data_IF_592227898502
#
_entry.id   IF_592227898502
#
_cell.length_a   1.000
_cell.length_b   1.000
_cell.length_c   1.000
_cell.angle_alpha   90.00
_cell.angle_beta   90.00
_cell.angle_gamma   90.00
#
_symmetry.space_group_name_H-M   'P 1'
#
loop_
_entity.id
_entity.type
_entity.pdbx_description
1 polymer ?
#
# COMPACT_ATOMS: atom_id res chain seq x y z
N UNK A 1 -28.08 -25.68 -42.33
CA UNK A 1 -27.78 -24.98 -41.27
C UNK A 1 -26.18 -25.48 -40.63
N UNK A 2 -25.10 -25.96 -40.44
CA UNK A 2 -24.00 -25.82 -40.11
C UNK A 2 -23.42 -24.87 -40.91
N UNK A 3 -23.10 -24.25 -41.72
CA UNK A 3 -22.61 -23.03 -42.11
C UNK A 3 -22.86 -21.92 -40.82
N UNK A 4 -24.24 -21.60 -41.07
CA UNK A 4 -25.46 -20.88 -40.33
C UNK A 4 -24.95 -20.82 -38.51
N UNK A 5 -24.76 -22.11 -38.21
CA UNK A 5 -23.86 -22.29 -36.87
C UNK A 5 -22.71 -21.86 -36.94
N UNK A 6 -21.97 -22.30 -37.48
CA UNK A 6 -20.41 -21.98 -37.41
C UNK A 6 -20.27 -20.08 -37.25
N UNK A 7 -21.33 -19.47 -38.43
CA UNK A 7 -21.28 -18.17 -38.23
C UNK A 7 -21.58 -17.65 -36.98
N UNK A 8 -22.33 -18.24 -36.29
CA UNK A 8 -22.89 -17.43 -35.30
C UNK A 8 -22.13 -17.97 -33.73
N UNK A 9 -21.05 -18.94 -34.31
CA UNK A 9 -20.86 -19.15 -32.88
C UNK A 9 -18.87 -17.84 -33.06
N UNK A 10 -18.27 -18.17 -34.04
CA UNK A 10 -17.23 -17.07 -34.70
C UNK A 10 -17.97 -15.60 -34.07
N UNK A 11 -19.16 -15.38 -34.51
CA UNK A 11 -19.56 -14.39 -34.20
C UNK A 11 -19.65 -13.58 -32.89
N UNK A 12 -19.82 -14.80 -31.87
CA UNK A 12 -20.20 -14.68 -30.09
C UNK A 12 -18.81 -14.64 -30.11
N UNK A 13 -17.61 -15.41 -30.26
CA UNK A 13 -16.52 -15.85 -30.19
C UNK A 13 -15.44 -14.41 -30.08
N UNK A 14 -16.03 -13.70 -31.43
CA UNK A 14 -15.81 -12.34 -31.45
C UNK A 14 -16.21 -11.34 -30.49
N UNK A 15 -16.89 -11.43 -30.73
CA UNK A 15 -18.37 -10.41 -29.27
C UNK A 15 -17.47 -10.49 -28.02
N UNK A 16 -17.07 -12.03 -27.26
CA UNK A 16 -16.68 -12.35 -26.09
C UNK A 16 -15.42 -11.75 -26.11
N UNK A 17 -14.62 -12.11 -27.15
CA UNK A 17 -13.28 -12.00 -27.60
C UNK A 17 -13.06 -9.75 -27.11
N UNK A 18 -13.76 -9.53 -28.29
CA UNK A 18 -14.21 -8.00 -28.01
C UNK A 18 -14.66 -7.55 -26.52
N UNK A 19 -15.47 -7.85 -26.06
CA UNK A 19 -15.38 -7.77 -24.77
C UNK A 19 -14.12 -7.74 -23.45
N UNK A 20 -14.08 -8.60 -23.45
CA UNK A 20 -12.53 -9.13 -22.92
C UNK A 20 -11.31 -8.27 -22.88
N UNK A 21 -11.15 -7.90 -24.19
CA UNK A 21 -10.18 -7.05 -24.58
C UNK A 21 -10.49 -5.31 -24.19
N UNK A 22 -11.65 -5.16 -24.52
CA UNK A 22 -12.06 -3.64 -24.10
C UNK A 22 -12.52 -2.89 -22.81
N UNK A 23 -12.94 -4.48 -22.00
CA UNK A 23 -13.76 -3.96 -21.01
C UNK A 23 -13.14 -4.27 -19.37
N UNK A 24 -12.90 -5.92 -19.77
CA UNK A 24 -12.23 -6.47 -18.67
C UNK A 24 -10.51 -6.67 -18.00
N UNK A 25 -10.05 -6.47 -19.57
CA UNK A 25 -8.26 -6.84 -19.32
C UNK A 25 -8.19 -4.86 -18.85
N UNK A 26 -8.28 -3.85 -19.18
CA UNK A 26 -8.28 -2.62 -18.83
C UNK A 26 -7.94 -2.33 -17.23
N UNK A 27 -9.59 -3.20 -16.80
CA UNK A 27 -10.50 -3.11 -15.16
C UNK A 27 -8.98 -3.89 -14.45
N UNK A 28 -8.85 -5.23 -14.92
CA UNK A 28 -7.77 -6.28 -14.41
C UNK A 28 -6.02 -5.22 -13.99
N UNK A 29 -6.15 -4.69 -15.55
CA UNK A 29 -4.64 -4.30 -15.31
C UNK A 29 -4.77 -3.06 -14.19
N UNK A 30 -5.77 -2.19 -13.87
CA UNK A 30 -5.90 -1.08 -12.54
C UNK A 30 -5.72 -1.61 -11.14
N UNK A 31 -6.45 -2.65 -11.14
CA UNK A 31 -6.30 -2.74 -9.92
C UNK A 31 -5.50 -3.65 -9.38
N UNK A 32 -4.17 -4.45 -10.47
CA UNK A 32 -3.18 -5.09 -10.39
C UNK A 32 -2.17 -3.94 -10.00
N UNK A 33 -1.87 -2.99 -10.54
CA UNK A 33 -0.94 -2.20 -10.69
C UNK A 33 -1.53 -1.25 -9.44
N UNK A 34 -2.76 -0.99 -8.93
CA UNK A 34 -2.43 -0.56 -6.93
C UNK A 34 -2.56 -1.35 -6.53
N UNK A 35 -2.74 -2.39 -6.47
CA UNK A 35 -1.96 -3.40 -5.27
C UNK A 35 -0.75 -3.77 -5.77
N UNK A 36 0.22 -3.56 -6.67
CA UNK A 36 1.14 -3.20 -6.57
C UNK A 36 1.90 -2.11 -6.00
N UNK A 37 1.28 -1.17 -6.41
CA UNK A 37 2.17 -0.02 -5.94
C UNK A 37 1.32 0.49 -4.35
N UNK A 38 0.60 -0.04 -4.40
CA UNK A 38 0.32 0.00 -2.30
C UNK A 38 1.14 -1.11 -1.77
N UNK A 39 1.82 -2.21 -2.32
CA UNK A 39 2.53 -3.40 -1.89
C UNK A 39 3.88 -2.68 -1.63
N UNK A 40 4.11 -1.59 -2.39
CA UNK A 40 5.91 -0.92 -3.08
C UNK A 40 5.50 0.19 -1.51
N UNK A 41 4.71 1.08 -1.24
CA UNK A 41 4.34 1.91 -0.09
C UNK A 41 4.65 1.06 1.36
N UNK A 42 3.92 -0.53 1.34
CA UNK A 42 4.25 -0.86 2.58
C UNK A 42 5.57 -1.47 3.27
N UNK A 43 6.71 -1.82 1.71
CA UNK A 43 7.43 -2.04 1.97
C UNK A 43 8.25 -1.12 2.45
N UNK A 44 8.10 0.17 1.63
CA UNK A 44 8.88 1.27 2.23
C UNK A 44 8.18 1.41 3.52
N UNK A 45 7.21 1.44 4.15
CA UNK A 45 6.65 1.68 5.54
C UNK A 45 7.63 0.94 6.15
N UNK A 46 7.54 -0.77 6.15
CA UNK A 46 8.08 -1.79 6.93
C UNK A 46 9.78 -1.14 6.88
N UNK A 47 10.42 -0.62 5.76
CA UNK A 47 11.88 -0.16 6.27
C UNK A 47 11.78 1.02 7.20
N UNK A 48 11.17 1.84 7.27
CA UNK A 48 11.08 2.81 7.88
C UNK A 48 11.34 2.39 9.14
N UNK A 49 9.71 1.29 10.04
CA UNK A 49 9.83 0.89 11.20
C UNK A 49 11.15 0.17 11.71
N UNK A 50 11.76 -0.83 10.67
CA UNK A 50 12.73 -1.56 11.26
C UNK A 50 14.38 -0.37 11.22
N UNK A 51 14.50 0.75 10.50
CA UNK A 51 15.34 1.46 10.70
C UNK A 51 15.50 2.18 12.06
N UNK A 52 14.23 2.68 12.17
CA UNK A 52 14.14 3.51 13.48
C UNK A 52 13.81 2.67 14.47
N UNK A 53 13.92 1.43 14.56
CA UNK A 53 13.81 0.28 15.82
C UNK A 53 15.72 -0.08 15.97
N UNK A 54 16.09 0.04 14.65
CA UNK A 54 17.87 0.21 14.81
C UNK A 54 18.41 1.62 15.49
N UNK A 55 17.73 2.31 14.99
CA UNK A 55 18.32 3.81 15.71
C UNK A 55 18.19 3.88 16.83
N UNK A 56 16.78 3.57 17.46
CA UNK A 56 16.55 3.78 19.07
C UNK A 56 16.82 2.32 20.01
N UNK A 57 17.83 1.06 19.01
CA UNK A 57 18.34 0.16 20.36
C UNK A 57 19.56 0.34 20.03
N UNK A 58 20.43 1.13 18.71
CA UNK A 58 21.63 1.52 19.31
C UNK A 58 22.50 3.11 18.67
N UNK A 59 21.57 3.56 18.91
CA UNK A 59 22.13 5.52 18.51
C UNK A 59 22.70 4.72 17.39
N UNK A 60 23.22 4.65 16.36
CA UNK A 60 23.81 4.06 15.23
C UNK A 60 23.25 5.02 14.32
N UNK A 61 23.08 5.89 13.69
CA UNK A 61 22.75 6.67 12.05
C UNK A 61 22.68 5.64 11.29
N UNK A 62 23.26 5.37 11.25
CA UNK A 62 23.36 4.15 10.10
C UNK A 62 21.98 3.51 10.10
N UNK A 63 21.37 3.51 11.31
CA UNK A 63 19.78 2.77 10.77
C UNK A 63 19.30 3.68 10.45
N UNK A 64 19.39 5.15 10.36
CA UNK A 64 18.57 6.21 9.72
C UNK A 64 18.04 6.18 8.23
N UNK A 65 19.37 5.39 7.75
CA UNK A 65 19.34 5.55 5.98
C UNK A 65 18.08 4.94 5.69
N UNK A 66 17.38 3.48 5.86
CA UNK A 66 16.25 2.88 5.71
C UNK A 66 15.27 3.64 5.94
N UNK A 67 15.07 4.68 7.28
CA UNK A 67 13.97 5.73 7.71
C UNK A 67 14.24 6.65 6.63
N UNK A 68 15.02 7.31 6.02
CA UNK A 68 14.98 8.05 5.07
C UNK A 68 14.90 8.05 4.06
N UNK A 69 15.42 6.88 3.27
CA UNK A 69 14.84 6.06 2.06
C UNK A 69 13.24 6.03 1.87
N UNK A 70 13.07 5.38 3.10
CA UNK A 70 11.44 4.72 2.77
C UNK A 70 10.09 5.65 2.74
N UNK A 71 10.70 6.94 3.93
CA UNK A 71 9.72 8.28 3.73
C UNK A 71 9.63 8.45 2.68
N UNK A 72 11.03 8.79 1.73
CA UNK A 72 10.73 9.56 0.66
C UNK A 72 10.19 8.48 -0.66
N UNK A 73 10.43 7.19 -0.39
CA UNK A 73 9.70 5.98 -2.02
C UNK A 73 8.05 5.87 -1.30
N UNK A 74 7.71 5.92 0.10
CA UNK A 74 6.47 6.03 0.70
C UNK A 74 5.27 7.10 0.24
N UNK A 75 6.64 8.26 0.66
CA UNK A 75 5.67 9.40 -0.22
C UNK A 75 5.21 9.59 -1.79
N UNK A 76 6.32 9.28 -2.90
CA UNK A 76 6.16 9.22 -4.07
C UNK A 76 5.50 8.32 -4.22
N UNK A 77 5.30 6.83 -3.35
CA UNK A 77 4.19 5.62 -4.11
C UNK A 77 2.84 6.45 -3.65
N UNK A 78 2.43 7.24 -2.20
CA UNK A 78 0.99 7.74 -1.85
C UNK A 78 0.30 8.47 -2.98
N UNK A 79 1.67 9.43 -3.45
CA UNK A 79 1.11 10.40 -4.41
C UNK A 79 0.45 9.95 -5.48
N UNK A 80 1.41 8.63 -6.00
CA UNK A 80 0.93 7.64 -7.58
C UNK A 80 -0.25 6.87 -7.00
N UNK A 81 -0.44 6.17 -6.05
CA UNK A 81 -2.17 5.76 -5.49
C UNK A 81 -2.76 6.68 -5.97
N UNK A 82 -3.14 7.78 -5.25
CA UNK A 82 -3.98 9.04 -5.44
C UNK A 82 -3.88 9.56 -7.10
N UNK A 83 -3.36 9.24 -7.51
CA UNK A 83 -3.13 9.28 -8.95
C UNK A 83 -3.75 8.47 -9.79
N UNK A 84 -3.58 7.28 -9.47
CA UNK A 84 -4.19 6.47 -10.09
C UNK A 84 -5.46 5.64 -10.00
N UNK A 85 -6.23 6.49 -8.34
CA UNK A 85 -7.22 6.04 -8.05
C UNK A 85 -8.17 6.57 -9.05
N UNK A 86 -7.16 8.27 -9.51
CA UNK A 86 -8.80 8.82 -10.49
C UNK A 86 -9.78 9.54 -9.65
N UNK A 87 -10.96 9.58 -10.69
CA UNK A 87 -12.44 9.39 -10.35
C UNK A 87 -12.63 7.91 -9.71
N UNK A 88 -12.25 6.95 -9.00
CA UNK A 88 -13.00 6.36 -8.69
C UNK A 88 -12.75 6.39 -6.61
N UNK A 89 -14.14 6.38 -6.96
CA UNK A 89 -14.72 6.71 -5.22
C UNK A 89 -13.93 5.88 -4.10
N UNK A 90 -14.69 4.43 -5.10
CA UNK A 90 -14.42 3.15 -4.02
C UNK A 90 -12.61 2.99 -3.77
N UNK A 91 -11.41 3.17 -4.76
CA UNK A 91 -10.29 3.23 -4.78
C UNK A 91 -9.93 4.88 -4.16
N UNK A 92 -10.23 5.35 -4.36
CA UNK A 92 -10.10 6.64 -3.22
C UNK A 92 -9.73 6.56 -2.20
N UNK A 93 -11.34 6.18 -1.97
CA UNK A 93 -11.97 5.76 -0.22
C UNK A 93 -10.47 4.96 0.37
N UNK A 94 -9.93 3.94 0.21
CA UNK A 94 -9.46 2.80 0.62
C UNK A 94 -7.93 3.44 0.73
N UNK A 95 -7.54 4.41 -0.25
CA UNK A 95 -6.25 5.00 -0.16
C UNK A 95 -6.29 6.17 0.67
N UNK A 96 -7.40 6.95 1.35
CA UNK A 96 -7.17 7.91 2.14
C UNK A 96 -7.34 7.08 3.29
N UNK A 97 -8.02 5.77 3.59
CA UNK A 97 -7.88 5.36 4.91
C UNK A 97 -6.33 4.72 5.06
N UNK A 98 -5.53 4.45 4.13
CA UNK A 98 -3.81 4.17 4.29
C UNK A 98 -3.06 5.98 5.02
N UNK A 99 -3.47 6.67 4.23
CA UNK A 99 -2.93 7.78 4.09
C UNK A 99 -3.01 8.56 5.51
N UNK A 100 -4.13 8.44 6.17
CA UNK A 100 -4.40 8.81 7.44
C UNK A 100 -3.68 8.03 8.58
N UNK A 101 -3.90 6.94 8.20
CA UNK A 101 -3.18 6.00 9.29
C UNK A 101 -1.71 5.95 9.38
N UNK A 102 -1.58 6.29 8.01
CA UNK A 102 0.47 6.75 7.78
C UNK A 102 0.80 7.74 8.08
N UNK A 103 -0.06 9.00 8.34
CA UNK A 103 0.41 10.23 9.20
C UNK A 103 -0.12 10.45 10.57
N UNK A 104 -0.68 9.16 11.03
CA UNK A 104 -0.59 9.15 12.18
C UNK A 104 0.68 8.27 12.59
N UNK A 105 1.14 7.70 11.68
CA UNK A 105 2.73 6.92 11.88
C UNK A 105 3.78 7.94 12.06
N UNK A 106 3.37 8.32 10.94
CA UNK A 106 4.78 9.66 10.44
C UNK A 106 4.86 10.47 11.54
N UNK A 107 4.02 10.90 12.05
CA UNK A 107 4.21 11.66 13.59
C UNK A 107 5.00 10.99 14.51
N UNK A 108 4.42 9.98 15.11
CA UNK A 108 5.55 9.25 15.87
C UNK A 108 6.75 8.84 15.47
N UNK A 109 6.86 8.70 13.96
CA UNK A 109 8.25 8.31 13.05
C UNK A 109 9.24 9.05 13.21
N UNK A 110 8.81 10.69 13.18
CA UNK A 110 9.57 11.57 13.29
C UNK A 110 10.20 11.59 14.48
N UNK A 111 9.50 11.86 15.38
CA UNK A 111 10.07 12.17 16.94
C UNK A 111 11.09 10.99 17.39
N UNK A 112 10.54 9.85 16.82
CA UNK A 112 11.47 8.41 16.72
C UNK A 112 13.00 8.78 16.28
N UNK A 113 12.69 9.43 15.00
CA UNK A 113 13.86 9.80 13.83
C UNK A 113 15.25 10.78 15.10
N UNK A 114 14.53 11.98 15.76
CA UNK A 114 15.30 12.88 16.53
C UNK A 114 15.28 12.39 18.14
N UNK A 115 15.01 11.23 18.63
CA UNK A 115 15.31 10.92 19.86
C UNK A 115 16.77 10.62 19.61
N UNK A 116 18.23 11.34 20.58
CA UNK A 116 18.85 10.59 20.98
C UNK A 116 19.52 10.32 22.24
N UNK A 117 19.13 8.73 22.54
CA UNK A 117 19.42 8.09 23.85
C UNK A 117 20.78 8.12 23.92
N UNK A 118 22.05 8.56 23.26
CA UNK A 118 22.85 8.24 23.78
C UNK A 118 23.37 9.73 24.67
N UNK A 119 22.10 11.60 23.91
CA UNK A 119 22.34 12.66 24.49
C UNK A 119 21.48 12.40 25.86
N UNK A 120 20.17 11.67 25.87
CA UNK A 120 19.29 11.88 26.82
C UNK A 120 18.86 10.47 26.77
N UNK A 121 19.44 9.77 28.15
CA UNK A 121 18.51 8.27 28.21
C UNK A 121 17.61 8.05 28.91
N UNK A 122 16.42 7.25 28.28
CA UNK A 122 15.30 7.35 28.60
C UNK A 122 15.14 5.56 29.79
N UNK A 123 14.36 5.25 30.32
CA UNK A 123 14.34 4.04 31.06
C UNK A 123 14.10 2.76 30.35
N UNK A 124 14.48 1.69 30.54
CA UNK A 124 14.10 0.79 29.25
C UNK A 124 12.77 0.48 29.55
N UNK A 125 11.82 0.93 30.42
CA UNK A 125 10.57 0.81 30.41
C UNK A 125 9.80 2.08 29.65
N UNK A 126 10.50 3.24 29.74
CA UNK A 126 10.11 4.18 28.97
C UNK A 126 9.58 3.95 27.48
N UNK A 127 11.26 3.39 26.96
CA UNK A 127 11.52 2.85 25.32
C UNK A 127 10.87 2.15 25.50
N UNK A 128 10.58 1.09 26.14
CA UNK A 128 9.51 0.09 25.47
C UNK A 128 8.19 0.28 25.45
N UNK A 129 7.81 1.16 26.14
CA UNK A 129 6.20 1.78 25.83
C UNK A 129 6.35 2.66 24.75
N UNK A 130 7.17 3.91 24.67
CA UNK A 130 7.31 4.14 23.17
C UNK A 130 7.25 3.04 22.20
N UNK A 131 8.20 2.15 21.81
CA UNK A 131 8.33 1.60 21.08
C UNK A 131 6.68 0.98 20.61
N UNK A 132 6.46 0.44 21.99
CA UNK A 132 4.81 0.12 21.83
C UNK A 132 3.69 0.68 21.23
N UNK A 133 3.53 2.14 21.69
CA UNK A 133 2.99 3.01 21.05
C UNK A 133 3.35 3.50 19.35
N UNK A 134 4.27 3.12 18.76
CA UNK A 134 4.92 3.26 17.43
C UNK A 134 4.22 1.82 16.80
N UNK A 135 4.49 0.94 17.40
CA UNK A 135 3.80 -0.76 16.79
C UNK A 135 2.47 -0.52 16.81
N UNK A 136 1.81 0.11 17.68
CA UNK A 136 0.02 0.22 17.77
C UNK A 136 -0.05 0.95 16.29
N UNK A 137 0.51 2.56 16.04
CA UNK A 137 0.09 3.09 14.88
C UNK A 137 0.23 2.37 13.86
N UNK A 138 1.74 1.91 13.30
CA UNK A 138 2.21 0.87 12.50
C UNK A 138 0.48 -0.38 12.41
N UNK A 139 0.50 -0.93 13.26
CA UNK A 139 -0.76 -2.37 13.39
C UNK A 139 -1.79 -1.33 12.52
N UNK A 140 -2.15 -0.50 12.86
CA UNK A 140 -3.61 0.49 12.32
C UNK A 140 -3.49 0.57 10.85
N UNK A 141 -1.93 1.39 10.32
CA UNK A 141 -1.72 1.43 9.01
C UNK A 141 -1.57 0.31 8.16
N UNK A 142 -1.36 -1.56 8.89
CA UNK A 142 -0.84 -2.15 8.55
C UNK A 142 -2.68 -3.09 7.60
N UNK A 143 -3.43 -2.67 9.01
CA UNK A 143 -4.75 -3.23 8.41
C UNK A 143 -5.50 -1.93 7.70
N UNK A 144 -5.25 -1.27 7.54
CA UNK A 144 -5.72 -0.28 6.40
C UNK A 144 -5.56 -0.74 4.79
N UNK A 145 -3.70 -1.00 5.16
CA UNK A 145 -3.23 -1.69 3.69
C UNK A 145 -3.88 -2.78 3.63
N UNK A 146 -4.23 -3.77 4.61
CA UNK A 146 -4.42 -5.30 3.96
C UNK A 146 -6.21 -5.07 3.92
N UNK A 147 -7.20 -3.96 4.05
CA UNK A 147 -8.12 -3.74 3.49
C UNK A 147 -8.31 -3.28 2.47
N UNK A 148 -7.18 -2.47 1.83
CA UNK A 148 -7.62 -1.98 0.72
C UNK A 148 -6.93 -2.85 -0.42
N UNK A 149 -6.05 -3.39 -0.22
CA UNK A 149 -5.12 -5.01 -0.82
C UNK A 149 -6.19 -5.79 -1.10
N UNK A 150 -7.01 -6.02 0.13
CA UNK A 150 -8.56 -7.19 -0.42
C UNK A 150 -9.51 -6.59 -1.17
N UNK A 151 -9.67 -5.52 -1.16
CA UNK A 151 -10.76 -4.88 -2.24
C UNK A 151 -10.16 -4.85 -3.52
N UNK A 152 -9.22 -3.96 -3.72
CA UNK A 152 -8.70 -4.74 -4.82
C UNK A 152 -8.24 -6.01 -5.83
N UNK A 153 -7.89 -6.65 -4.54
CA UNK A 153 -7.79 -8.23 -5.46
C UNK A 153 -9.56 -8.86 -5.51
N UNK A 154 -10.23 -8.52 -4.74
CA UNK A 154 -12.14 -8.52 -5.47
C UNK A 154 -12.32 -8.12 -6.05
N UNK A 155 -12.09 -6.73 -6.60
CA UNK A 155 -12.35 -5.80 -7.57
C UNK A 155 -11.47 -6.49 -8.97
N UNK A 156 -10.52 -7.00 -8.85
CA UNK A 156 -10.00 -7.42 -9.95
C UNK A 156 -10.25 -8.59 -10.58
N UNK A 157 -11.10 -9.49 -9.64
CA UNK A 157 -11.43 -10.98 -9.48
C UNK A 157 -12.46 -11.27 -10.13
N UNK A 158 -13.85 -9.83 -9.23
CA UNK A 158 -14.79 -9.27 -10.41
C UNK A 158 -14.76 -9.36 -11.73
N UNK A 159 -13.70 -8.47 -11.75
CA UNK A 159 -13.46 -8.27 -13.42
C UNK A 159 -13.18 -9.29 -14.37
N UNK A 160 -13.22 -10.63 -14.03
CA UNK A 160 -12.52 -11.51 -14.55
C UNK A 160 -13.32 -12.49 -14.81
N UNK A 161 -14.25 -12.73 -14.28
CA UNK A 161 -16.17 -13.35 -14.23
C UNK A 161 -16.92 -12.45 -14.69
N UNK A 162 -17.12 -10.87 -14.67
CA UNK A 162 -18.24 -9.95 -15.39
C UNK A 162 -17.94 -9.82 -16.80
#
# INVERSE_FOLDING_TARGET
MMLATLAVVLFLSLLSSGYLLLVSAPRVSQETELAREANQVLVAMVNQETGLRGWLGTADPVFLEPYQSGKESAAAGSGLLLTMAGTDSQAASQIVDILVARAAWDTWAQDAAQRDEASSPVSPAALTQFLLDGKALFDVYRAADARAMQTFTQRRDQALTD
#
